data_IF_434784822010
#
_entry.id   IF_434784822010
#
_cell.length_a   1.000
_cell.length_b   1.000
_cell.length_c   1.000
_cell.angle_alpha   90.00
_cell.angle_beta   90.00
_cell.angle_gamma   90.00
#
_symmetry.space_group_name_H-M   'P 1'
#
loop_
_entity.id
_entity.type
_entity.pdbx_description
1 polymer ?
#
# COMPACT_ATOMS: atom_id res chain seq x y z
N UNK A 1 -17.65 -27.03 2.21
CA UNK A 1 -16.73 -26.15 3.50
C UNK A 1 -18.28 -25.43 3.34
N UNK A 2 -18.29 -24.68 4.06
CA UNK A 2 -19.17 -22.79 5.20
C UNK A 2 -18.16 -22.24 5.37
N UNK A 3 -18.34 -20.70 5.63
CA UNK A 3 -18.23 -20.16 6.08
C UNK A 3 -18.90 -18.60 6.40
N UNK A 4 -18.37 -18.05 7.50
CA UNK A 4 -19.19 -17.27 7.90
C UNK A 4 -18.51 -16.12 7.82
N UNK A 5 -19.35 -14.79 7.35
CA UNK A 5 -19.27 -13.64 6.08
C UNK A 5 -19.20 -12.61 6.94
N UNK A 6 -18.55 -11.15 6.87
CA UNK A 6 -18.37 -10.31 7.77
C UNK A 6 -18.90 -9.00 6.93
N UNK A 7 -19.28 -7.69 7.36
CA UNK A 7 -19.43 -6.63 7.02
C UNK A 7 -18.32 -6.00 6.29
N UNK A 8 -18.32 -5.49 5.16
CA UNK A 8 -16.96 -4.77 4.80
C UNK A 8 -17.58 -3.77 3.28
N UNK A 9 -17.61 -2.57 3.56
CA UNK A 9 -18.18 -1.37 2.36
C UNK A 9 -18.94 -0.78 2.94
N UNK A 10 -19.60 -0.20 2.14
CA UNK A 10 -19.68 -0.21 0.74
C UNK A 10 -18.25 0.15 0.03
N UNK A 11 -17.83 0.96 0.36
CA UNK A 11 -16.33 1.10 -0.02
C UNK A 11 -15.13 1.14 1.38
N UNK A 12 -14.28 1.56 0.63
CA UNK A 12 -12.61 1.34 1.59
C UNK A 12 -12.17 2.09 1.16
N UNK A 13 -10.92 2.58 2.02
CA UNK A 13 -9.57 3.76 1.66
C UNK A 13 -8.84 2.62 1.17
N UNK A 14 -8.44 3.05 -0.25
CA UNK A 14 -7.17 2.09 -0.82
C UNK A 14 -6.56 2.92 -1.69
N UNK A 15 -5.13 2.76 -1.86
CA UNK A 15 -4.57 3.13 -2.72
C UNK A 15 -3.10 3.22 -2.63
N UNK A 16 -1.79 3.31 -3.32
CA UNK A 16 -0.56 2.95 -3.69
C UNK A 16 0.21 4.46 -3.32
N UNK A 17 1.37 4.01 -2.89
CA UNK A 17 2.08 5.39 -2.19
C UNK A 17 3.21 4.56 -2.91
N UNK A 18 4.16 5.29 -3.87
CA UNK A 18 5.23 4.81 -4.70
C UNK A 18 6.60 5.71 -4.15
N UNK A 19 7.87 4.73 -4.04
CA UNK A 19 8.34 5.68 -3.35
C UNK A 19 9.51 5.42 -4.69
N UNK A 20 11.20 6.43 -4.83
CA UNK A 20 11.60 5.79 -5.60
C UNK A 20 12.97 4.22 -4.80
N UNK A 21 13.48 3.98 -5.61
CA UNK A 21 14.14 3.42 -4.74
C UNK A 21 15.76 3.47 -4.26
N UNK A 22 16.14 4.64 -4.45
CA UNK A 22 16.95 5.51 -3.77
C UNK A 22 16.90 5.29 -2.17
N UNK A 23 15.23 5.38 -2.16
CA UNK A 23 14.76 5.51 -0.49
C UNK A 23 14.27 4.08 0.12
N UNK A 24 14.37 3.50 -0.81
CA UNK A 24 13.78 1.85 -0.11
C UNK A 24 14.85 1.79 1.48
N UNK A 25 15.53 1.83 2.09
CA UNK A 25 16.19 1.38 2.80
C UNK A 25 14.99 2.24 4.11
N UNK A 26 14.92 3.65 3.66
CA UNK A 26 14.12 4.30 4.52
C UNK A 26 12.85 3.88 4.84
N UNK A 27 12.21 4.13 3.87
CA UNK A 27 10.81 3.77 2.87
C UNK A 27 10.44 2.03 4.37
N UNK A 28 11.70 1.14 3.78
CA UNK A 28 11.28 -0.27 4.55
C UNK A 28 11.87 -0.06 6.12
N UNK A 29 12.77 0.51 6.45
CA UNK A 29 12.94 1.24 8.06
C UNK A 29 11.91 1.17 8.68
N UNK A 30 11.29 2.71 8.27
CA UNK A 30 9.55 3.17 8.59
C UNK A 30 8.30 2.33 8.14
N UNK A 31 8.71 1.96 7.82
CA UNK A 31 7.15 0.85 7.04
C UNK A 31 7.23 -0.14 8.39
N UNK A 32 8.32 -0.99 8.65
CA UNK A 32 8.86 -2.01 9.63
C UNK A 32 8.29 -1.54 11.33
N UNK A 33 8.56 -0.39 11.33
CA UNK A 33 8.39 0.49 12.81
C UNK A 33 6.75 0.78 13.11
N UNK A 34 6.17 1.34 11.56
CA UNK A 34 4.73 1.77 11.49
C UNK A 34 4.28 0.58 11.48
N UNK A 35 4.51 -0.69 11.11
CA UNK A 35 3.67 -1.91 11.19
C UNK A 35 3.64 -2.46 12.96
N UNK A 36 4.84 -2.00 13.74
CA UNK A 36 4.29 -2.87 15.30
C UNK A 36 3.28 -1.90 16.00
N UNK A 37 2.75 -0.85 15.49
CA UNK A 37 1.19 -0.24 15.91
C UNK A 37 0.05 0.25 14.78
N UNK A 38 -0.15 -0.26 13.93
CA UNK A 38 -0.79 -0.16 12.86
C UNK A 38 -2.25 -0.68 13.38
N UNK A 39 -3.36 -0.28 12.84
CA UNK A 39 -4.67 -0.65 13.51
C UNK A 39 -4.90 -1.48 12.86
N UNK A 40 -5.74 -2.69 13.39
CA UNK A 40 -6.66 -3.85 13.26
C UNK A 40 -7.21 -3.61 10.98
N UNK A 41 -7.88 -2.86 11.13
CA UNK A 41 -8.61 -2.51 10.07
C UNK A 41 -7.33 -1.99 8.73
N UNK A 42 -6.29 -1.46 9.26
CA UNK A 42 -5.05 -1.32 8.18
C UNK A 42 -4.41 -2.75 7.57
N UNK A 43 -4.21 -2.65 6.55
CA UNK A 43 -3.46 -3.72 5.47
C UNK A 43 -2.53 -2.77 4.84
N UNK A 44 -1.48 -2.88 5.09
CA UNK A 44 -0.21 -2.42 3.85
C UNK A 44 0.99 -3.59 3.38
N UNK A 45 0.94 -3.43 2.01
CA UNK A 45 1.48 -4.29 1.69
C UNK A 45 2.76 -3.97 1.05
N UNK A 46 3.94 -4.14 0.95
CA UNK A 46 5.32 -3.59 0.65
C UNK A 46 5.85 -4.23 -0.55
N UNK A 47 6.02 -3.54 -1.70
CA UNK A 47 6.08 -4.21 -3.52
C UNK A 47 7.31 -3.74 -3.70
N UNK A 48 8.50 -4.21 -4.10
CA UNK A 48 9.83 -4.00 -4.55
C UNK A 48 9.33 -4.26 -5.92
N UNK A 49 9.46 -3.51 -6.84
CA UNK A 49 9.26 -4.04 -8.28
C UNK A 49 9.70 -2.79 -9.55
N UNK A 50 9.89 -3.41 -10.83
CA UNK A 50 10.13 -2.17 -11.62
C UNK A 50 8.52 -1.40 -12.19
N UNK A 51 8.32 -0.02 -12.45
CA UNK A 51 7.17 0.69 -12.57
C UNK A 51 6.72 -0.12 -13.61
N UNK A 52 5.24 -0.47 -13.35
CA UNK A 52 4.98 -0.74 -14.52
C UNK A 52 4.13 0.47 -15.47
N UNK A 53 4.00 0.74 -16.72
CA UNK A 53 3.33 1.72 -17.77
C UNK A 53 2.17 2.07 -17.13
N UNK A 54 1.66 2.43 -16.18
CA UNK A 54 0.71 2.97 -15.49
C UNK A 54 0.22 4.48 -15.29
N UNK A 55 -0.82 4.93 -15.56
CA UNK A 55 -1.40 6.37 -16.60
C UNK A 55 -1.00 7.44 -14.93
N UNK A 56 -0.89 6.95 -14.26
CA UNK A 56 -0.64 7.71 -13.02
C UNK A 56 0.47 8.00 -12.41
N UNK A 57 1.20 7.21 -12.84
CA UNK A 57 2.85 7.25 -13.02
C UNK A 57 3.87 8.06 -14.10
N UNK A 58 4.86 9.14 -14.02
CA UNK A 58 5.05 9.92 -15.15
C UNK A 58 5.80 8.71 -16.06
N UNK A 59 5.76 9.01 -17.54
CA UNK A 59 6.61 8.22 -18.22
C UNK A 59 8.13 7.61 -17.86
N UNK A 60 8.85 8.94 -17.70
CA UNK A 60 9.83 9.03 -17.32
C UNK A 60 10.55 8.08 -16.03
N UNK A 61 9.50 7.01 -15.51
CA UNK A 61 9.60 6.41 -14.15
C UNK A 61 8.79 4.81 -14.70
N UNK A 62 8.74 4.61 -15.82
CA UNK A 62 8.22 3.22 -16.13
C UNK A 62 9.87 2.46 -16.30
N UNK A 63 9.53 1.20 -16.20
CA UNK A 63 10.58 0.20 -16.52
C UNK A 63 11.56 0.70 -14.91
N UNK A 64 11.51 1.49 -14.26
CA UNK A 64 12.47 2.07 -13.27
C UNK A 64 12.35 0.97 -11.97
N UNK A 65 13.17 0.42 -11.02
CA UNK A 65 12.79 0.18 -9.81
C UNK A 65 12.02 1.09 -8.68
N UNK A 66 10.93 0.48 -7.90
CA UNK A 66 10.75 1.45 -7.09
C UNK A 66 9.75 0.35 -5.61
N UNK A 67 9.84 1.00 -4.52
CA UNK A 67 9.11 0.79 -3.42
C UNK A 67 8.05 0.96 -3.85
N UNK A 68 6.67 0.08 -3.74
CA UNK A 68 5.24 0.43 -3.33
C UNK A 68 4.76 -0.18 -2.28
N UNK A 69 4.31 1.12 -1.38
CA UNK A 69 3.13 0.38 -0.18
C UNK A 69 1.21 0.89 -0.89
N UNK A 70 0.78 -0.85 -1.08
CA UNK A 70 -0.11 -0.96 -1.77
C UNK A 70 -1.46 -1.58 0.39
N UNK A 71 -1.92 0.09 0.05
CA UNK A 71 -2.99 0.31 1.81
C UNK A 71 -4.33 -0.44 0.90
N UNK A 72 -4.63 -0.69 2.12
CA UNK A 72 -6.41 -0.71 2.30
C UNK A 72 -6.40 -1.02 3.72
N UNK A 73 -7.66 0.16 4.03
CA UNK A 73 -8.27 0.50 5.50
C UNK A 73 -9.56 -0.36 5.16
N UNK A 74 -10.07 -0.84 5.93
CA UNK A 74 -11.15 -1.62 5.92
C UNK A 74 -12.02 -1.14 7.32
N UNK A 75 -12.31 0.06 7.36
CA UNK A 75 -12.76 0.46 8.13
C UNK A 75 -13.26 1.99 7.88
N UNK A 76 -13.66 2.94 8.62
CA UNK A 76 -14.64 4.20 7.72
C UNK A 76 -13.68 4.64 7.01
N UNK A 77 -13.27 5.48 5.88
CA UNK A 77 -13.01 5.64 5.03
C UNK A 77 -12.47 7.21 5.42
N UNK A 78 -13.10 7.67 6.40
CA UNK A 78 -12.55 9.39 6.83
C UNK A 78 -11.84 9.04 7.92
N UNK A 79 -11.80 7.71 8.69
CA UNK A 79 -10.80 7.67 9.64
C UNK A 79 -9.13 7.16 9.64
N UNK A 80 -9.55 6.85 8.14
CA UNK A 80 -7.79 6.20 7.86
C UNK A 80 -6.63 7.15 6.58
#
# INVERSE_FOLDING_TARGET
FEFQLHPVGPEVLSGLIVFPFDQAKSVITQFAKFTESAPEELSVWMVSRKAPPLPFLPESVHGKEVVVLAICYAGDPSEG
#
